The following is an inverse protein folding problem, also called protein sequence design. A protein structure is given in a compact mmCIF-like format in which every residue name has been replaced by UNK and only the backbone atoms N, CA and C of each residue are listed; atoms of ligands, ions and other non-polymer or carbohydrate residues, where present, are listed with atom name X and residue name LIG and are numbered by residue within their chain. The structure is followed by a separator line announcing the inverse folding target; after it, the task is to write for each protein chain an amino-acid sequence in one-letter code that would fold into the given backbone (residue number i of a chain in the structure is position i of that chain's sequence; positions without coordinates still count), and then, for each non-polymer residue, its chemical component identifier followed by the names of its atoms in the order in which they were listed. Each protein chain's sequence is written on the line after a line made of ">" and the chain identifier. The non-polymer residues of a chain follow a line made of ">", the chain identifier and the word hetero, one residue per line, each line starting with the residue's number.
data_IF_467215037290
#
_entry.id   IF_467215037290
#
_cell.length_a   1.000
_cell.length_b   1.000
_cell.length_c   1.000
_cell.angle_alpha   90.00
_cell.angle_beta   90.00
_cell.angle_gamma   90.00
#
_symmetry.space_group_name_H-M   'P 1'
#
loop_
_entity.id
_entity.type
_entity.pdbx_description
1 polymer ?
#
# COMPACT_ATOMS: atom_id res chain seq x y z
N UNK A 1 -0.86 31.62 0.52
CA UNK A 1 0.75 30.88 -0.07
C UNK A 1 1.53 31.99 0.16
N UNK A 2 2.73 31.30 0.10
CA UNK A 2 4.30 32.25 0.18
C UNK A 2 4.77 32.31 -1.63
N UNK A 3 4.30 33.82 -1.71
CA UNK A 3 5.55 34.11 -3.09
C UNK A 3 6.63 34.68 -2.97
N UNK A 4 7.78 33.96 -4.11
CA UNK A 4 8.74 34.07 -3.52
C UNK A 4 9.09 34.46 -4.96
N UNK A 5 9.45 35.28 -5.28
CA UNK A 5 9.94 35.79 -6.88
C UNK A 5 8.96 34.91 -8.40
N UNK A 6 9.66 34.45 -8.93
CA UNK A 6 8.22 33.28 -9.75
C UNK A 6 7.72 32.28 -8.90
N UNK A 7 7.90 31.41 -7.76
CA UNK A 7 7.60 30.32 -7.40
C UNK A 7 6.23 30.86 -6.25
N UNK A 8 5.25 30.45 -6.59
CA UNK A 8 3.96 30.31 -6.01
C UNK A 8 4.07 29.20 -5.04
N UNK A 9 4.63 28.98 -3.39
CA UNK A 9 4.29 28.35 -2.47
C UNK A 9 2.93 27.97 -1.87
N UNK A 10 2.48 27.42 -1.76
CA UNK A 10 1.33 26.78 -0.54
C UNK A 10 1.41 25.28 0.41
N UNK A 11 2.28 25.85 1.35
CA UNK A 11 2.62 25.15 2.27
C UNK A 11 1.68 24.19 3.07
N UNK A 12 0.46 24.91 3.22
CA UNK A 12 -0.23 24.65 3.78
C UNK A 12 -1.32 23.83 2.92
N UNK A 13 -1.21 23.43 1.67
CA UNK A 13 -2.05 22.68 1.17
C UNK A 13 -1.90 21.30 1.23
N UNK A 14 -2.59 20.73 1.13
CA UNK A 14 -2.67 19.04 1.46
C UNK A 14 -1.03 18.38 0.89
N UNK A 15 -1.63 19.10 -0.96
CA UNK A 15 -0.63 18.20 -1.38
C UNK A 15 0.93 18.47 -1.25
N UNK A 16 0.85 19.88 -0.62
CA UNK A 16 2.69 20.23 -0.05
C UNK A 16 2.79 19.13 0.73
N UNK A 17 2.08 18.96 1.68
CA UNK A 17 2.16 18.03 2.91
C UNK A 17 2.77 16.53 2.32
N UNK A 18 2.16 16.09 1.48
CA UNK A 18 2.46 15.12 0.85
C UNK A 18 3.94 15.08 -0.25
N UNK A 19 4.18 16.06 -0.49
CA UNK A 19 5.35 16.71 -0.94
C UNK A 19 6.67 16.08 0.26
N UNK A 20 6.56 17.24 1.29
CA UNK A 20 7.56 17.33 2.21
C UNK A 20 7.73 15.93 2.85
N UNK A 21 6.82 14.87 3.03
CA UNK A 21 7.02 13.77 3.89
C UNK A 21 7.55 12.71 2.95
N UNK A 22 7.33 12.90 1.70
CA UNK A 22 7.81 12.30 0.57
C UNK A 22 9.11 12.34 0.36
N UNK A 23 9.60 13.84 0.48
CA UNK A 23 11.20 14.20 0.49
C UNK A 23 12.14 13.21 1.95
N UNK A 24 10.78 13.61 3.23
CA UNK A 24 12.35 12.96 3.80
C UNK A 24 12.14 11.67 4.02
N UNK A 25 11.02 10.96 3.81
CA UNK A 25 10.98 9.17 3.34
C UNK A 25 11.97 8.98 2.76
N UNK A 26 12.15 9.51 1.74
CA UNK A 26 13.07 9.19 0.58
C UNK A 26 14.69 9.85 1.47
N UNK A 27 14.34 10.49 2.07
CA UNK A 27 16.12 11.22 2.12
C UNK A 27 16.54 9.51 3.38
N UNK A 28 15.56 9.34 4.22
CA UNK A 28 15.66 8.33 5.52
C UNK A 28 16.02 7.20 4.89
N UNK A 29 15.29 6.50 3.18
CA UNK A 29 15.54 5.34 3.00
C UNK A 29 16.48 5.10 2.29
N UNK A 30 17.28 6.35 1.66
CA UNK A 30 18.41 6.88 0.94
C UNK A 30 19.72 6.26 2.35
N UNK A 31 19.80 7.20 3.49
CA UNK A 31 20.50 7.03 4.48
C UNK A 31 20.47 5.01 4.73
N UNK A 32 19.38 5.16 5.26
CA UNK A 32 19.36 3.58 5.93
C UNK A 32 19.92 2.24 4.81
N UNK A 33 19.73 2.58 3.34
CA UNK A 33 20.80 1.89 2.50
C UNK A 33 22.12 2.04 2.49
N UNK A 34 22.17 3.34 2.58
CA UNK A 34 23.76 3.73 2.42
C UNK A 34 24.36 3.45 3.66
N UNK A 35 24.15 3.17 5.20
CA UNK A 35 24.40 2.69 6.64
C UNK A 35 24.54 1.20 6.35
N UNK A 36 23.52 0.76 5.46
CA UNK A 36 23.46 -1.43 5.10
C UNK A 36 24.69 -1.84 4.88
N UNK A 37 24.92 -0.70 3.56
CA UNK A 37 25.76 -0.69 2.25
C UNK A 37 27.16 -1.01 3.42
N UNK A 38 27.45 0.44 4.23
CA UNK A 38 28.54 0.83 4.38
C UNK A 38 29.17 0.14 6.06
N UNK A 39 27.93 -0.72 6.18
CA UNK A 39 27.95 -1.61 7.58
C UNK A 39 28.52 -3.11 6.82
N UNK A 40 28.15 -3.65 5.42
CA UNK A 40 28.49 -4.68 4.73
C UNK A 40 29.93 -4.33 4.39
N UNK A 41 30.49 -3.44 4.41
CA UNK A 41 31.81 -3.22 4.31
C UNK A 41 32.76 -3.14 5.19
N UNK A 42 32.49 -3.40 6.49
CA UNK A 42 33.10 -3.49 7.53
C UNK A 42 33.18 -2.42 8.79
N UNK A 43 32.05 -1.38 8.79
CA UNK A 43 31.78 -0.69 10.16
C UNK A 43 30.79 -0.78 11.16
N UNK A 44 31.22 -1.63 11.69
CA UNK A 44 30.70 -1.84 13.10
C UNK A 44 29.46 -0.79 13.82
N UNK A 45 29.77 0.54 13.52
CA UNK A 45 29.26 1.35 14.88
C UNK A 45 27.91 2.36 14.13
N UNK A 46 27.42 1.66 13.25
CA UNK A 46 26.18 2.55 12.24
C UNK A 46 25.05 1.82 12.84
N UNK A 47 24.78 0.67 13.14
CA UNK A 47 23.47 0.19 13.97
C UNK A 47 22.41 0.74 14.46
N UNK A 48 23.04 1.81 15.93
CA UNK A 48 21.72 2.71 16.60
C UNK A 48 21.60 4.29 15.18
N UNK A 49 22.24 4.34 14.61
CA UNK A 49 22.03 5.55 13.40
C UNK A 49 21.22 4.83 12.38
N UNK A 50 21.33 3.53 12.03
CA UNK A 50 20.84 3.02 11.19
C UNK A 50 18.70 2.53 12.03
N UNK A 51 19.24 2.40 12.82
CA UNK A 51 17.91 2.28 13.70
C UNK A 51 17.02 3.50 13.70
N UNK A 52 17.50 4.36 14.58
CA UNK A 52 17.07 5.56 14.31
C UNK A 52 16.43 6.42 12.94
N UNK A 53 16.89 6.53 12.13
CA UNK A 53 16.89 6.71 11.17
C UNK A 53 15.65 5.47 10.20
N UNK A 54 15.61 4.47 9.87
CA UNK A 54 14.74 3.50 10.10
C UNK A 54 13.47 3.74 10.90
N UNK A 55 13.40 4.08 11.88
CA UNK A 55 12.25 4.67 12.66
C UNK A 55 11.57 5.84 12.25
N UNK A 56 12.51 6.79 11.96
CA UNK A 56 11.80 8.26 11.45
C UNK A 56 11.30 7.81 9.77
N UNK A 57 12.53 7.06 9.38
CA UNK A 57 11.62 6.88 7.97
C UNK A 57 10.03 6.34 8.34
N UNK A 58 10.19 5.32 8.97
CA UNK A 58 8.89 4.41 9.13
C UNK A 58 7.76 5.21 9.47
N UNK A 59 8.14 6.27 9.99
CA UNK A 59 6.58 6.82 10.54
C UNK A 59 6.33 8.03 9.51
N UNK A 60 7.25 8.25 8.30
CA UNK A 60 7.27 9.26 7.35
C UNK A 60 6.67 8.37 6.26
N UNK A 61 6.90 7.16 6.24
CA UNK A 61 6.61 6.06 5.55
C UNK A 61 5.36 5.55 5.72
N UNK A 62 4.58 5.06 6.75
CA UNK A 62 3.27 5.21 8.12
C UNK A 62 2.66 6.32 6.81
N UNK A 63 2.61 7.45 7.16
CA UNK A 63 2.22 8.71 6.66
C UNK A 63 1.90 8.67 5.03
N UNK A 64 2.91 8.70 4.53
CA UNK A 64 2.94 8.78 2.97
C UNK A 64 2.21 7.43 2.16
N UNK A 65 2.05 5.95 3.11
CA UNK A 65 0.96 5.10 2.61
C UNK A 65 0.05 5.30 2.84
N UNK A 66 -0.89 5.82 4.17
CA UNK A 66 -1.84 5.93 4.52
C UNK A 66 -2.42 7.16 3.57
N UNK A 67 -1.76 8.53 3.21
CA UNK A 67 -1.73 9.86 3.19
C UNK A 67 -3.08 10.13 1.93
N UNK A 68 -2.44 9.24 0.73
CA UNK A 68 -3.47 8.64 -0.60
C UNK A 68 -4.78 9.01 -0.30
N UNK A 69 -5.18 7.95 0.71
CA UNK A 69 -6.34 7.05 0.92
C UNK A 69 -6.72 8.47 1.63
N UNK A 70 -6.71 9.13 2.56
CA UNK A 70 -6.73 10.37 3.47
C UNK A 70 -7.36 11.51 2.08
N UNK A 71 -6.14 11.54 1.10
CA UNK A 71 -6.56 12.62 0.27
C UNK A 71 -7.81 12.48 -0.20
N UNK A 72 -8.07 11.26 -1.39
CA UNK A 72 -9.59 10.67 -1.98
C UNK A 72 -10.47 11.40 -0.79
N UNK A 73 -10.81 10.77 0.50
CA UNK A 73 -11.69 11.05 1.09
C UNK A 73 -12.25 12.57 1.47
N UNK A 74 -11.30 13.14 1.30
CA UNK A 74 -11.23 14.72 1.51
C UNK A 74 -11.92 15.48 0.36
N UNK A 75 -11.41 14.91 -0.99
CA UNK A 75 -12.08 15.04 -1.77
C UNK A 75 -13.73 15.25 -2.21
N UNK A 76 -14.33 16.39 -2.63
CA UNK A 76 -15.71 16.53 -2.99
C UNK A 76 -16.71 15.32 -3.53
N UNK A 77 -15.74 14.06 -3.77
CA UNK A 77 -16.14 13.00 -4.81
C UNK A 77 -17.80 12.33 -3.81
N UNK A 78 -18.84 12.08 -4.03
CA UNK A 78 -19.40 11.12 -3.19
C UNK A 78 -19.52 9.81 -2.78
N UNK A 79 -18.30 9.41 -3.53
CA UNK A 79 -18.02 7.69 -3.23
C UNK A 79 -17.02 8.06 -1.75
N UNK A 80 -16.03 8.80 -2.15
CA UNK A 80 -14.92 8.97 -0.58
C UNK A 80 -15.11 10.14 0.13
N UNK A 81 -16.65 10.84 0.36
CA UNK A 81 -16.70 11.99 1.63
C UNK A 81 -17.26 10.63 2.58
N UNK A 82 -18.15 9.67 2.63
CA UNK A 82 -17.69 8.47 3.35
C UNK A 82 -16.84 7.77 3.36
N UNK A 83 -15.27 7.29 2.92
CA UNK A 83 -14.90 6.50 3.22
C UNK A 83 -13.73 6.72 3.99
N UNK A 84 -14.24 6.65 5.35
CA UNK A 84 -13.39 6.88 6.66
C UNK A 84 -12.06 5.82 6.55
N UNK A 85 -12.18 4.72 6.06
CA UNK A 85 -11.14 3.41 6.29
C UNK A 85 -10.48 3.43 5.07
N UNK A 86 -10.26 4.38 4.12
CA UNK A 86 -9.66 4.55 2.90
C UNK A 86 -8.24 4.99 3.16
N UNK A 87 -8.01 5.80 4.06
CA UNK A 87 -6.20 5.70 4.79
C UNK A 87 -5.83 4.92 5.36
N UNK A 88 -6.84 3.78 5.89
CA UNK A 88 -6.53 2.88 6.69
C UNK A 88 -5.80 1.98 5.32
N UNK A 89 -6.74 1.53 4.35
CA UNK A 89 -6.97 0.43 3.33
C UNK A 89 -5.58 0.86 2.05
N UNK A 90 -5.50 1.79 2.08
CA UNK A 90 -3.87 2.58 0.98
C UNK A 90 -2.34 1.93 1.60
N UNK A 91 -2.99 2.43 3.27
CA UNK A 91 -1.40 1.68 4.15
C UNK A 91 -1.38 0.48 4.15
N UNK A 92 -3.06 -0.41 4.26
CA UNK A 92 -2.78 -1.91 4.28
C UNK A 92 -1.89 -2.51 3.12
N UNK A 93 -2.61 -1.79 1.73
CA UNK A 93 -2.20 -1.97 0.11
C UNK A 93 -0.54 -2.05 0.45
N UNK A 94 -0.41 -0.84 0.97
CA UNK A 94 1.20 -0.64 0.38
C UNK A 94 2.16 -1.36 1.84
N UNK A 95 1.93 -1.63 2.94
CA UNK A 95 2.62 -2.52 3.57
C UNK A 95 2.49 -3.47 2.88
N UNK A 96 1.48 -4.41 2.46
CA UNK A 96 1.63 -5.90 1.20
C UNK A 96 2.73 -5.74 0.40
N UNK A 97 2.10 -4.51 -0.51
CA UNK A 97 2.92 -4.55 -1.98
C UNK A 97 4.28 -4.38 -1.63
N UNK A 98 4.92 -3.45 -0.55
CA UNK A 98 6.02 -3.16 -0.14
C UNK A 98 6.98 -4.34 0.65
N UNK A 99 5.82 -5.63 1.52
CA UNK A 99 6.36 -6.42 1.79
C UNK A 99 6.58 -7.59 0.60
N UNK A 100 5.56 -7.53 -0.41
CA UNK A 100 5.54 -8.39 -1.30
C UNK A 100 6.55 -8.22 -2.43
N UNK A 101 7.14 -6.87 -2.28
CA UNK A 101 8.20 -6.20 -3.15
C UNK A 101 9.09 -6.86 -2.85
N UNK A 102 9.71 -6.99 -1.83
CA UNK A 102 10.71 -6.60 -0.98
C UNK A 102 11.01 -8.62 -1.41
N UNK A 103 10.26 -9.32 -0.62
CA UNK A 103 10.36 -10.79 -0.96
C UNK A 103 9.99 -11.23 -2.83
N UNK A 104 9.95 -10.49 -3.25
CA UNK A 104 9.86 -10.76 -5.36
C UNK A 104 11.68 -10.84 -5.06
N UNK A 105 12.14 -9.75 -4.80
CA UNK A 105 13.79 -9.38 -5.23
C UNK A 105 14.45 -9.97 -4.11
N UNK A 106 14.41 -10.27 -3.06
CA UNK A 106 15.21 -11.63 -2.37
C UNK A 106 15.28 -13.02 -3.40
N UNK A 107 13.69 -13.29 -3.89
CA UNK A 107 13.56 -14.52 -4.27
C UNK A 107 14.33 -14.69 -5.46
N UNK A 108 14.53 -13.80 -6.44
CA UNK A 108 14.58 -13.55 -7.42
C UNK A 108 16.40 -13.18 -7.69
N UNK A 109 17.25 -12.78 -6.75
CA UNK A 109 18.97 -12.63 -6.20
C UNK A 109 19.64 -13.49 -5.55
N UNK A 110 18.30 -14.72 -4.77
CA UNK A 110 18.78 -15.65 -4.05
C UNK A 110 19.47 -15.80 -2.61
N UNK A 111 18.60 -14.63 -2.58
CA UNK A 111 19.30 -14.40 -1.01
C UNK A 111 18.91 -15.54 -0.13
N UNK A 112 19.94 -16.24 0.27
CA UNK A 112 19.58 -17.14 1.20
C UNK A 112 19.22 -17.20 3.29
N UNK A 113 18.45 -16.65 3.38
CA UNK A 113 17.63 -16.18 4.51
C UNK A 113 16.19 -16.98 4.55
N UNK A 114 16.17 -18.39 4.98
CA UNK A 114 14.49 -19.05 4.77
C UNK A 114 13.85 -18.41 5.78
N UNK A 115 14.20 -18.13 6.55
CA UNK A 115 13.87 -17.60 8.25
C UNK A 115 13.85 -15.87 7.88
N UNK A 116 14.50 -15.32 7.61
CA UNK A 116 13.72 -14.08 7.44
C UNK A 116 12.80 -13.47 5.99
N UNK A 117 12.74 -14.26 5.05
CA UNK A 117 11.69 -14.24 4.08
C UNK A 117 10.50 -14.44 4.61
N UNK A 118 10.26 -16.05 5.53
CA UNK A 118 9.08 -16.51 5.78
C UNK A 118 8.87 -15.47 7.19
N UNK A 119 9.41 -14.90 8.17
CA UNK A 119 8.58 -13.40 8.94
C UNK A 119 7.95 -12.48 8.10
N UNK A 120 8.92 -11.66 7.00
CA UNK A 120 8.66 -11.51 6.03
C UNK A 120 7.13 -11.54 5.19
N UNK A 121 7.10 -13.03 5.26
CA UNK A 121 5.57 -13.20 4.32
C UNK A 121 4.62 -13.48 5.56
N UNK A 122 4.87 -13.52 6.99
CA UNK A 122 3.88 -13.73 7.58
C UNK A 122 3.45 -11.97 7.97
N UNK A 123 4.44 -10.91 8.02
CA UNK A 123 3.85 -9.73 8.05
C UNK A 123 2.92 -9.55 6.96
N UNK A 124 3.57 -10.00 5.93
CA UNK A 124 2.80 -9.50 4.73
C UNK A 124 1.48 -10.05 4.47
N UNK A 125 1.26 -11.37 5.06
CA UNK A 125 -0.20 -11.93 5.44
C UNK A 125 -1.21 -11.23 6.20
N UNK A 126 -0.45 -10.57 7.09
CA UNK A 126 -0.52 -9.43 8.23
C UNK A 126 -1.85 -8.36 7.34
N UNK A 127 -0.97 -7.97 6.23
CA UNK A 127 -1.37 -6.90 5.58
C UNK A 127 -2.29 -6.70 4.63
N UNK A 128 -2.75 -8.15 4.14
CA UNK A 128 -3.22 -8.50 3.45
C UNK A 128 -4.67 -8.94 4.06
N UNK A 129 -4.57 -9.19 5.33
CA UNK A 129 -5.87 -9.76 6.15
C UNK A 129 -6.66 -8.25 6.43
N UNK A 130 -5.48 -7.43 7.22
CA UNK A 130 -5.68 -5.94 6.91
C UNK A 130 -6.45 -5.28 5.96
N UNK A 131 -5.79 -5.63 4.83
CA UNK A 131 -6.67 -4.82 3.35
C UNK A 131 -7.84 -5.07 3.27
N UNK A 132 -8.02 -6.40 3.40
CA UNK A 132 -9.45 -7.08 3.14
C UNK A 132 -10.20 -7.13 4.04
N UNK A 133 -10.07 -6.52 5.01
CA UNK A 133 -10.62 -5.91 6.39
C UNK A 133 -11.25 -4.38 5.84
N UNK A 134 -10.20 -3.54 5.65
CA UNK A 134 -10.58 -2.43 5.69
C UNK A 134 -11.29 -2.40 4.01
N UNK A 135 -10.82 -3.15 3.20
CA UNK A 135 -11.72 -3.16 1.85
C UNK A 135 -13.24 -3.10 2.08
N UNK A 136 -13.39 -4.61 2.66
CA UNK A 136 -14.83 -4.42 3.38
C UNK A 136 -15.75 -3.74 3.76
N UNK A 137 -14.59 -2.87 5.14
CA UNK A 137 -15.18 -1.58 5.75
C UNK A 137 -15.40 -0.77 4.79
N UNK A 138 -14.80 -0.42 3.81
CA UNK A 138 -14.82 0.75 2.91
C UNK A 138 -16.51 0.16 2.49
N UNK A 139 -16.42 -0.65 1.78
CA UNK A 139 -17.55 -1.26 1.09
C UNK A 139 -18.96 -1.21 1.76
N UNK A 140 -18.84 -1.42 2.79
CA UNK A 140 -19.99 -1.25 3.80
C UNK A 140 -20.21 -0.25 4.69
N UNK A 141 -19.52 0.77 4.59
CA UNK A 141 -19.61 2.12 4.90
C UNK A 141 -20.12 2.97 3.81
N UNK A 142 -19.64 2.71 2.46
CA UNK A 142 -20.10 3.17 1.34
C UNK A 142 -21.54 2.84 1.37
N UNK A 143 -22.17 1.60 1.61
CA UNK A 143 -23.20 1.25 0.97
C UNK A 143 -23.80 1.75 2.21
N UNK A 144 -23.77 2.20 3.12
CA UNK A 144 -24.35 2.87 4.63
C UNK A 144 -24.88 4.08 4.26
N UNK A 145 -24.13 4.77 3.43
CA UNK A 145 -24.54 6.35 3.10
C UNK A 145 -25.60 6.93 2.60
N UNK A 146 -26.68 5.81 1.92
CA UNK A 146 -28.08 5.83 1.29
C UNK A 146 -28.36 7.02 0.11
N UNK A 147 -26.92 7.89 -0.45
CA UNK A 147 -27.15 8.63 -1.41
C UNK A 147 -27.14 7.75 -2.63
N UNK A 148 -28.24 8.44 -3.52
CA UNK A 148 -28.12 7.80 -5.21
C UNK A 148 -26.85 7.61 -5.48
N UNK A 149 -26.37 8.36 -6.02
CA UNK A 149 -24.89 8.42 -7.02
C UNK A 149 -23.92 7.79 -6.32
N UNK A 150 -24.05 7.57 -4.49
CA UNK A 150 -22.70 6.54 -4.06
C UNK A 150 -23.70 5.54 -4.22
N UNK A 151 -24.78 4.56 -4.09
CA UNK A 151 -24.83 3.77 -4.64
C UNK A 151 -24.48 2.94 -6.18
N UNK A 152 -25.00 3.95 -7.02
CA UNK A 152 -24.86 3.69 -8.66
C UNK A 152 -22.93 3.71 -8.52
N UNK A 153 -21.98 4.43 -8.17
CA UNK A 153 -20.68 4.73 -7.95
C UNK A 153 -20.20 3.30 -7.31
N UNK A 154 -20.95 2.25 -6.57
CA UNK A 154 -20.67 0.80 -5.50
C UNK A 154 -21.26 0.19 -6.94
N UNK A 155 -22.53 0.32 -7.47
CA UNK A 155 -23.00 -0.83 -7.73
C UNK A 155 -22.47 -0.92 -9.18
N UNK A 156 -21.56 -0.27 -9.65
CA UNK A 156 -20.37 0.06 -11.21
C UNK A 156 -19.40 -1.06 -10.63
N UNK A 157 -19.07 -0.29 -9.36
CA UNK A 157 -18.01 -1.60 -8.70
C UNK A 157 -17.91 -2.98 -8.84
N UNK A 158 -19.32 -2.97 -7.91
CA UNK A 158 -20.13 -4.51 -7.26
C UNK A 158 -20.29 -5.48 -8.74
N UNK A 159 -20.59 -4.80 -9.47
CA UNK A 159 -21.60 -5.42 -10.43
C UNK A 159 -21.68 -4.92 -11.81
N UNK A 160 -21.32 -3.50 -12.22
CA UNK A 160 -21.12 -3.11 -13.47
C UNK A 160 -19.43 -3.32 -14.34
N UNK A 161 -19.76 -2.44 -15.16
CA UNK A 161 -18.10 -2.45 -16.12
C UNK A 161 -16.59 -3.12 -15.29
N UNK A 162 -16.43 -2.66 -13.99
CA UNK A 162 -15.78 -2.85 -13.42
C UNK A 162 -15.49 -3.89 -12.24
N UNK A 163 -16.56 -4.48 -11.95
CA UNK A 163 -16.53 -5.49 -11.20
C UNK A 163 -16.16 -6.70 -11.28
N UNK A 164 -15.46 -6.86 -12.52
CA UNK A 164 -14.05 -7.98 -13.08
C UNK A 164 -12.91 -8.11 -12.26
N UNK A 165 -12.45 -6.60 -12.55
CA UNK A 165 -11.05 -5.95 -12.64
C UNK A 165 -11.49 -5.97 -10.57
N UNK A 166 -12.36 -5.71 -9.99
CA UNK A 166 -13.13 -5.48 -8.32
C UNK A 166 -12.60 -7.27 -8.02
N UNK A 167 -13.85 -8.18 -8.28
CA UNK A 167 -13.36 -9.45 -7.67
C UNK A 167 -12.55 -10.36 -8.37
N UNK A 168 -12.58 -10.85 -9.70
CA UNK A 168 -11.53 -11.10 -10.17
C UNK A 168 -9.81 -10.74 -9.98
N UNK A 169 -9.59 -9.37 -10.19
CA UNK A 169 -8.19 -8.99 -9.87
C UNK A 169 -7.76 -8.36 -8.36
N UNK A 170 -8.68 -7.50 -8.03
CA UNK A 170 -8.37 -7.54 -6.88
C UNK A 170 -8.80 -8.12 -5.88
N UNK A 171 -9.62 -8.59 -5.26
CA UNK A 171 -10.23 -9.62 -4.11
C UNK A 171 -9.22 -11.59 -4.49
N UNK A 172 -9.87 -11.66 -5.76
CA UNK A 172 -9.49 -13.45 -6.03
C UNK A 172 -8.26 -13.24 -5.92
N UNK A 173 -7.37 -12.45 -7.44
CA UNK A 173 -6.04 -12.64 -7.51
C UNK A 173 -4.99 -11.82 -6.96
N UNK A 174 -5.42 -10.73 -6.00
CA UNK A 174 -4.73 -10.15 -5.36
C UNK A 174 -4.75 -10.43 -3.66
N UNK A 175 -5.95 -10.71 -3.50
CA UNK A 175 -6.18 -11.06 -1.77
C UNK A 175 -6.25 -12.54 -1.50
N UNK A 176 -7.22 -12.93 -2.07
CA UNK A 176 -7.56 -14.39 -1.41
C UNK A 176 -6.62 -15.82 -2.29
N UNK A 177 -5.91 -15.73 -3.18
CA UNK A 177 -5.46 -16.29 -3.68
C UNK A 177 -3.56 -16.54 -3.27
N UNK A 178 -3.49 -15.02 -3.13
CA UNK A 178 -2.25 -14.98 -1.76
C UNK A 178 -2.22 -15.34 -0.42
N UNK A 179 -3.18 -15.10 0.23
CA UNK A 179 -3.41 -15.09 1.41
C UNK A 179 -3.41 -16.57 1.52
N UNK A 180 -4.53 -17.84 1.06
CA UNK A 180 -4.64 -19.13 0.59
C UNK A 180 -3.48 -19.45 0.45
N UNK A 181 -2.51 -19.37 -0.36
CA UNK A 181 -1.48 -19.56 -0.68
C UNK A 181 -0.34 -19.69 0.55
N UNK A 182 -0.35 -18.38 1.38
CA UNK A 182 0.73 -18.11 2.23
C UNK A 182 0.08 -18.81 4.13
N UNK A 183 -1.02 -18.92 4.14
CA UNK A 183 -2.03 -19.53 5.40
C UNK A 183 -2.23 -21.01 4.80
N UNK A 184 -2.29 -21.64 4.26
CA UNK A 184 -2.25 -23.09 3.88
C UNK A 184 -0.70 -23.89 4.28
N UNK A 185 -0.01 -22.95 3.99
CA UNK A 185 1.31 -23.89 5.00
C UNK A 185 2.38 -23.51 3.75
N UNK A 186 1.65 -23.18 2.62
CA UNK A 186 2.57 -23.99 1.17
C UNK A 186 4.06 -23.17 1.04
N UNK A 187 3.60 -21.94 1.69
CA UNK A 187 5.01 -20.87 1.42
C UNK A 187 6.11 -21.06 2.83
N UNK A 188 6.05 -21.96 4.27
CA UNK A 188 6.68 -22.41 4.84
C UNK A 188 7.68 -23.52 3.96
N UNK A 189 7.33 -23.95 2.98
CA UNK A 189 8.34 -24.99 1.87
C UNK A 189 8.61 -24.77 0.65
N UNK A 190 8.27 -23.45 0.89
CA UNK A 190 7.97 -22.60 -0.55
C UNK A 190 9.54 -22.34 -1.79
N UNK A 191 9.46 -23.17 -2.65
CA UNK A 191 10.58 -22.64 -3.49
C UNK A 191 10.37 -20.99 -3.72
N UNK A 192 11.58 -20.24 -4.44
CA UNK A 192 11.81 -19.05 -4.49
C UNK A 192 11.03 -18.58 -5.63
N UNK A 193 10.38 -19.55 -6.34
CA UNK A 193 9.54 -19.12 -7.68
C UNK A 193 8.34 -19.04 -7.18
N UNK A 194 7.75 -19.87 -5.95
CA UNK A 194 6.39 -19.86 -5.36
C UNK A 194 6.27 -18.74 -5.16
N UNK A 195 7.31 -18.31 -3.92
CA UNK A 195 7.46 -17.20 -3.54
C UNK A 195 7.80 -15.99 -4.63
N UNK A 196 8.18 -15.47 -5.53
CA UNK A 196 7.98 -14.90 -6.24
C UNK A 196 6.83 -14.47 -6.94
N UNK A 197 5.96 -15.71 -7.40
CA UNK A 197 4.78 -15.70 -7.96
C UNK A 197 3.75 -15.08 -6.91
N UNK A 198 3.29 -15.33 -5.78
CA UNK A 198 2.90 -14.87 -4.35
C UNK A 198 3.20 -12.89 -4.35
N UNK A 199 4.37 -13.14 -4.37
CA UNK A 199 4.74 -11.49 -4.82
C UNK A 199 4.34 -10.97 -5.25
N UNK A 200 4.32 -11.24 -6.62
CA UNK A 200 4.20 -10.95 -8.31
C UNK A 200 2.20 -10.75 -8.11
N UNK A 201 1.80 -11.51 -7.48
CA UNK A 201 -0.16 -11.45 -7.25
C UNK A 201 -0.25 -10.66 -6.33
N UNK A 202 0.60 -10.95 -5.15
CA UNK A 202 0.07 -9.49 -4.17
C UNK A 202 0.10 -8.10 -4.94
N UNK A 203 1.60 -7.87 -5.38
CA UNK A 203 1.83 -6.67 -6.15
C UNK A 203 0.46 -6.12 -7.48
N UNK A 204 0.45 -6.69 -8.37
CA UNK A 204 -1.05 -6.50 -9.29
C UNK A 204 -2.04 -6.33 -8.60
N UNK A 205 -2.55 -7.33 -7.50
CA UNK A 205 -3.84 -7.38 -6.75
C UNK A 205 -3.80 -5.71 -5.87
N UNK A 206 -2.74 -4.83 -5.60
CA UNK A 206 -2.66 -4.03 -4.75
C UNK A 206 -2.89 -3.08 -5.78
N UNK A 207 -2.03 -3.14 -6.82
CA UNK A 207 -2.54 -1.92 -8.18
C UNK A 207 -4.18 -2.19 -8.41
N UNK A 208 -4.45 -3.05 -8.49
CA UNK A 208 -5.66 -3.28 -8.92
C UNK A 208 -6.70 -2.55 -8.00
N UNK A 209 -6.23 -2.85 -7.03
CA UNK A 209 -7.38 -2.37 -5.56
C UNK A 209 -7.32 -0.41 -5.95
N UNK A 210 -6.44 -0.15 -6.08
CA UNK A 210 -5.99 1.03 -6.10
C UNK A 210 -6.71 1.81 -7.34
N UNK A 211 -6.30 1.02 -8.76
CA UNK A 211 -6.95 1.25 -9.86
C UNK A 211 -8.47 1.50 -9.34
N UNK A 212 -8.89 0.59 -8.98
CA UNK A 212 -11.06 0.12 -9.15
C UNK A 212 -11.43 1.22 -8.03
N UNK A 213 -10.92 1.13 -7.70
CA UNK A 213 -11.46 2.65 -6.10
C UNK A 213 -11.15 3.80 -6.91
N UNK A 214 -9.90 4.21 -7.64
CA UNK A 214 -9.73 5.64 -8.64
C UNK A 214 -11.05 5.58 -9.06
N UNK A 215 -10.99 4.52 -10.19
CA UNK A 215 -11.78 5.12 -11.30
C UNK A 215 -13.35 5.08 -10.93
N UNK A 216 -13.52 4.27 -10.36
CA UNK A 216 -14.82 4.11 -9.54
C UNK A 216 -15.78 5.49 -8.70
N UNK A 217 -14.41 6.02 -8.15
CA UNK A 217 -14.75 7.36 -7.62
C UNK A 217 -14.36 8.55 -8.99
N UNK A 218 -14.36 8.29 -10.00
CA UNK A 218 -14.37 9.31 -10.97
C UNK A 218 -15.35 9.03 -12.09
N UNK A 219 -16.38 7.89 -12.24
CA UNK A 219 -17.03 7.59 -13.10
C UNK A 219 -18.72 8.59 -12.53
N UNK A 220 -18.41 9.02 -10.92
CA UNK A 220 -19.74 9.68 -10.19
C UNK A 220 -20.37 10.70 -11.22
N UNK A 221 -19.24 11.29 -11.85
CA UNK A 221 -19.67 12.94 -12.56
C UNK A 221 -19.59 12.54 -14.15
N UNK A 222 -19.65 11.49 -14.60
CA UNK A 222 -20.36 11.29 -16.02
C UNK A 222 -21.22 10.99 -16.14
#
# INVERSE_FOLDING_TARGET
>A
AINIGPFHLKPFSPMSAGAWALMVFSACAFLAALLTFLEDRGNPRLGTTRLVIGIVGGVFGFFIAAYPGVLLGATARPLFISAHWLGALFLAVGAATGGAAIALVLSLVGGQTSDSLSRLMKVTAIALVLELVFLALFVVSVSATGSRGIREALAQLLVGSDAIFFWVGAVVVGLVIPLLLQVGGVIRKATPGMTALVSALVIVGGFLVKYVIIVAGQRVLS
#
